data_IF_130920800640
#
_entry.id   IF_130920800640
#
_cell.length_a   1.000
_cell.length_b   1.000
_cell.length_c   1.000
_cell.angle_alpha   90.00
_cell.angle_beta   90.00
_cell.angle_gamma   90.00
#
_symmetry.space_group_name_H-M   'P 1'
#
loop_
_entity.id
_entity.type
_entity.pdbx_description
1 polymer ?
#
# COMPACT_ATOMS: atom_id res chain seq x y z
N UNK A 1 -9.26 -0.16 7.43
CA UNK A 1 -8.13 0.55 6.44
C UNK A 1 -7.46 1.62 7.28
N UNK A 2 -8.01 1.62 8.41
CA UNK A 2 -7.44 2.72 9.44
C UNK A 2 -6.30 1.33 10.32
N UNK A 3 -6.47 0.74 10.37
CA UNK A 3 -5.68 -0.75 11.23
C UNK A 3 -4.77 -0.73 10.25
N UNK A 4 -4.53 -1.05 9.17
CA UNK A 4 -3.52 -1.15 8.17
C UNK A 4 -2.54 0.46 8.63
N UNK A 5 -3.41 1.16 8.96
CA UNK A 5 -2.76 2.62 8.08
C UNK A 5 -1.80 2.74 9.96
N UNK A 6 -2.36 2.31 10.91
CA UNK A 6 -2.27 2.30 12.37
C UNK A 6 -0.86 1.45 12.55
N UNK A 7 -1.13 0.02 11.83
CA UNK A 7 0.06 -0.82 11.85
C UNK A 7 1.28 -0.77 11.11
N UNK A 8 1.66 0.12 9.54
CA UNK A 8 2.35 0.71 9.25
C UNK A 8 2.79 1.88 9.87
N UNK A 9 2.01 2.72 10.47
CA UNK A 9 2.75 3.66 10.85
C UNK A 9 3.39 3.61 12.04
N UNK A 10 4.20 2.29 12.95
CA UNK A 10 5.38 2.00 13.03
C UNK A 10 6.57 1.79 12.93
N UNK A 11 6.35 1.85 11.34
CA UNK A 11 7.15 1.40 10.52
C UNK A 11 7.72 3.16 10.23
N UNK A 12 6.84 3.80 9.99
CA UNK A 12 6.94 5.02 9.02
C UNK A 12 5.99 5.96 9.02
N UNK A 13 6.02 7.19 8.49
CA UNK A 13 4.97 7.89 8.53
C UNK A 13 4.03 7.41 7.02
N UNK A 14 2.84 7.10 7.23
CA UNK A 14 2.18 6.81 6.39
C UNK A 14 1.27 8.06 5.90
N UNK A 15 1.59 8.13 4.55
CA UNK A 15 0.99 9.47 3.83
C UNK A 15 -0.56 9.29 3.31
N UNK A 16 -0.54 8.08 2.70
CA UNK A 16 -1.82 7.50 1.89
C UNK A 16 -2.03 5.72 2.30
N UNK A 17 -3.24 5.42 2.60
CA UNK A 17 -3.68 4.17 2.43
C UNK A 17 -4.74 3.76 1.70
N UNK A 18 -4.76 3.48 0.87
CA UNK A 18 -6.11 2.74 -0.35
C UNK A 18 -6.60 1.22 -0.36
N UNK A 19 -7.63 1.09 0.55
CA UNK A 19 -8.10 -0.33 0.28
C UNK A 19 -9.63 -0.57 -0.74
N UNK A 20 -8.85 -0.70 -2.08
CA UNK A 20 -10.24 -0.81 -2.78
C UNK A 20 -11.12 -1.78 -1.91
N UNK A 21 -12.14 -1.48 -2.37
CA UNK A 21 -13.34 -2.57 -1.99
C UNK A 21 -14.01 -2.95 -3.44
N UNK A 22 -14.36 -3.75 -3.54
CA UNK A 22 -15.17 -4.41 -4.92
C UNK A 22 -16.87 -4.14 -4.85
N UNK A 23 -17.34 -3.48 -5.69
CA UNK A 23 -18.66 -2.62 -5.52
C UNK A 23 -19.74 -4.07 -5.84
N UNK A 24 -19.50 -4.78 -6.67
CA UNK A 24 -20.37 -6.23 -6.82
C UNK A 24 -20.04 -6.76 -5.59
N UNK A 25 -19.58 -7.26 -5.07
CA UNK A 25 -19.15 -8.39 -3.45
C UNK A 25 -19.29 -7.50 -2.03
N UNK A 26 -18.95 -6.15 -2.44
CA UNK A 26 -19.33 -5.50 -1.21
C UNK A 26 -18.36 -5.91 -0.41
N UNK A 27 -17.26 -6.62 -0.77
CA UNK A 27 -16.15 -7.19 0.44
C UNK A 27 -15.09 -6.24 0.00
N UNK A 28 -13.89 -6.46 0.70
CA UNK A 28 -12.65 -5.68 0.38
C UNK A 28 -11.76 -6.49 -0.57
N UNK A 29 -10.80 -5.93 -1.86
CA UNK A 29 -10.67 -6.47 -2.46
C UNK A 29 -8.91 -7.04 -1.55
N UNK A 30 -8.27 -8.41 -1.54
CA UNK A 30 -7.52 -8.66 -0.34
C UNK A 30 -6.27 -8.13 -0.22
N UNK A 31 -6.24 -6.91 -0.87
CA UNK A 31 -5.06 -6.19 -1.33
C UNK A 31 -5.28 -4.41 -1.17
N UNK A 32 -4.10 -3.79 -0.22
CA UNK A 32 -4.12 -2.88 -0.09
C UNK A 32 -3.15 -1.81 -0.95
N UNK A 33 -2.69 -0.33 -0.79
CA UNK A 33 -2.16 0.29 -1.30
C UNK A 33 -1.75 1.14 -0.27
N UNK A 34 -0.29 1.09 -0.11
CA UNK A 34 0.25 2.11 1.46
C UNK A 34 1.00 3.02 0.41
N UNK A 35 1.07 4.31 0.69
CA UNK A 35 1.99 5.15 0.07
C UNK A 35 2.68 5.80 1.51
N UNK A 36 4.12 5.59 1.63
CA UNK A 36 5.09 5.78 2.75
C UNK A 36 5.15 7.49 2.27
N UNK A 37 5.73 8.30 3.45
CA UNK A 37 6.28 9.74 2.99
C UNK A 37 7.93 9.55 2.57
N UNK A 38 8.56 8.83 3.26
CA UNK A 38 10.42 8.76 3.10
C UNK A 38 10.31 7.10 1.97
N UNK A 39 10.92 7.16 1.28
CA UNK A 39 12.11 5.90 1.17
C UNK A 39 12.35 4.84 2.02
N UNK A 40 12.92 5.28 2.64
CA UNK A 40 13.33 4.71 3.83
C UNK A 40 12.45 4.06 5.11
N UNK A 41 11.19 5.10 5.12
CA UNK A 41 10.12 4.49 6.23
C UNK A 41 9.96 2.93 5.14
N UNK A 42 9.50 2.60 3.78
CA UNK A 42 9.39 1.68 3.07
C UNK A 42 10.13 0.38 3.41
N UNK A 43 11.50 1.03 3.49
CA UNK A 43 12.82 -0.01 3.87
C UNK A 43 12.39 -0.85 5.10
N UNK A 44 12.29 0.47 6.20
CA UNK A 44 11.85 -0.63 7.38
C UNK A 44 10.50 -1.28 7.20
N UNK A 45 9.71 -1.23 6.61
CA UNK A 45 8.64 -2.41 6.49
C UNK A 45 9.38 -3.37 5.70
N UNK A 46 10.02 -3.42 5.03
CA UNK A 46 10.71 -4.88 4.56
C UNK A 46 11.91 -5.28 4.94
N UNK A 47 12.62 -5.04 6.29
CA UNK A 47 13.08 -5.19 6.89
C UNK A 47 12.62 -6.61 8.14
N UNK A 48 11.07 -5.91 8.37
CA UNK A 48 10.34 -7.17 8.94
C UNK A 48 10.26 -8.38 7.98
N UNK A 49 10.73 -9.92 8.12
CA UNK A 49 10.18 -11.33 7.33
C UNK A 49 8.66 -11.54 7.07
N UNK A 50 8.25 -10.98 8.04
CA UNK A 50 6.45 -11.08 8.25
C UNK A 50 5.88 -10.52 8.93
N UNK A 51 4.93 -9.60 8.43
CA UNK A 51 3.46 -8.81 8.76
C UNK A 51 2.54 -9.85 9.16
N UNK A 52 1.70 -9.62 10.59
CA UNK A 52 0.51 -10.43 10.69
C UNK A 52 0.15 -9.45 10.63
N UNK A 53 -1.73 -9.21 10.21
CA UNK A 53 -2.85 -8.62 10.55
C UNK A 53 -4.14 -9.93 11.04
N UNK A 54 -4.36 -9.15 12.44
CA UNK A 54 -5.60 -10.44 12.63
C UNK A 54 -5.54 -12.04 11.99
N UNK A 55 -4.48 -12.11 12.67
CA UNK A 55 -4.16 -13.52 11.87
C UNK A 55 -3.54 -13.97 10.87
N UNK A 56 -4.10 -12.79 9.41
CA UNK A 56 -3.90 -13.15 8.12
C UNK A 56 -2.44 -12.57 8.10
N UNK A 57 -1.53 -13.07 7.06
CA UNK A 57 -0.49 -13.34 7.18
C UNK A 57 -0.62 -12.40 5.84
N UNK A 58 0.32 -10.98 5.57
CA UNK A 58 0.02 -9.86 4.45
C UNK A 58 1.31 -10.40 3.88
N UNK A 59 1.19 -10.41 2.40
CA UNK A 59 2.22 -10.67 1.72
C UNK A 59 2.61 -8.80 0.90
N UNK A 60 3.47 -8.35 0.92
CA UNK A 60 3.92 -7.34 0.84
C UNK A 60 5.26 -7.17 -0.59
N UNK A 61 4.95 -6.71 -1.41
CA UNK A 61 4.99 -6.08 -2.34
C UNK A 61 6.13 -4.73 -2.92
N UNK A 62 6.89 -4.47 -3.33
CA UNK A 62 7.56 -2.98 -3.15
C UNK A 62 7.01 -3.05 -4.78
N UNK A 63 5.88 -1.81 -4.77
CA UNK A 63 5.88 -1.01 -6.06
C UNK A 63 6.73 0.19 -6.53
N UNK A 64 7.95 -0.54 -7.29
CA UNK A 64 8.76 0.12 -7.91
C UNK A 64 7.90 0.69 -9.21
N UNK A 65 8.16 2.59 -8.69
CA UNK A 65 7.13 3.32 -9.41
C UNK A 65 7.28 2.79 -10.98
N UNK A 66 6.24 2.80 -11.45
CA UNK A 66 6.21 2.67 -12.83
C UNK A 66 6.26 4.30 -13.11
N UNK A 67 7.62 4.32 -13.24
CA UNK A 67 7.47 6.03 -14.23
C UNK A 67 6.28 6.11 -15.20
N UNK A 68 5.41 7.28 -15.19
CA UNK A 68 4.78 7.99 -15.71
C UNK A 68 4.87 7.27 -17.18
N UNK A 69 3.91 6.66 -17.49
CA UNK A 69 3.82 6.23 -18.87
C UNK A 69 2.52 7.16 -18.39
N UNK A 70 2.82 8.52 -19.02
CA UNK A 70 2.21 9.36 -19.46
C UNK A 70 1.20 9.02 -20.37
N UNK A 71 0.07 8.84 -19.92
CA UNK A 71 -1.27 9.27 -20.91
C UNK A 71 -0.70 9.92 -21.88
N UNK A 72 -0.05 10.08 -22.89
CA UNK A 72 -0.26 11.10 -24.14
C UNK A 72 -1.89 11.22 -24.08
N UNK A 73 -2.21 12.50 -23.16
CA UNK A 73 -2.68 13.15 -23.85
C UNK A 73 -2.21 13.89 -25.21
N UNK A 74 -2.59 13.36 -26.53
CA UNK A 74 -2.91 14.29 -27.69
C UNK A 74 -3.42 15.50 -27.26
N UNK A 75 -2.87 16.52 -27.69
CA UNK A 75 -2.94 18.08 -28.07
C UNK A 75 -2.74 18.10 -29.65
N UNK A 76 -3.32 18.05 -30.48
CA UNK A 76 -3.52 18.91 -31.76
C UNK A 76 -4.78 18.21 -32.65
#
# INVERSE_FOLDING_TARGET
AEELKEYFSQFGSVQRCQLPFDKDTGFHKRYCWIKFSTPQDVQNVFQKDSHILEGAKLTLKQQLGRRRSQRQNQSE
#
